data_IF_516797308538
#
_entry.id   IF_516797308538
#
_cell.length_a   1.000
_cell.length_b   1.000
_cell.length_c   1.000
_cell.angle_alpha   90.00
_cell.angle_beta   90.00
_cell.angle_gamma   90.00
#
_symmetry.space_group_name_H-M   'P 1'
#
loop_
_entity.id
_entity.type
_entity.pdbx_description
1 polymer ?
#
# COMPACT_ATOMS: atom_id res chain seq x y z
N UNK A 1 4.07 6.98 -19.03
CA UNK A 1 3.95 6.02 -17.84
C UNK A 1 5.40 5.47 -17.40
N UNK A 2 5.79 5.78 -16.50
CA UNK A 2 6.91 5.94 -15.71
C UNK A 2 7.40 4.03 -15.12
N UNK A 3 8.26 4.15 -16.21
CA UNK A 3 8.73 2.20 -15.87
C UNK A 3 8.55 1.72 -13.95
N UNK A 4 7.72 0.97 -13.62
CA UNK A 4 8.21 0.95 -12.09
C UNK A 4 9.57 0.02 -12.27
N UNK A 5 10.15 0.16 -11.31
CA UNK A 5 11.63 -0.26 -10.21
C UNK A 5 11.44 -1.61 -10.33
N UNK A 6 12.02 -2.71 -10.96
CA UNK A 6 11.76 -3.85 -10.54
C UNK A 6 11.85 -4.38 -9.16
N UNK A 7 10.63 -5.00 -7.96
CA UNK A 7 10.30 -5.41 -6.87
C UNK A 7 11.82 -5.59 -6.28
N UNK A 8 12.56 -5.51 -5.30
CA UNK A 8 13.16 -6.25 -4.10
C UNK A 8 12.89 -7.49 -4.12
N UNK A 9 13.81 -8.62 -3.50
CA UNK A 9 13.21 -9.66 -3.26
C UNK A 9 12.86 -9.85 -1.86
N UNK A 10 10.99 -10.25 -2.01
CA UNK A 10 10.10 -9.99 -1.04
C UNK A 10 10.78 -11.41 -0.09
N UNK A 11 10.56 -11.10 1.43
CA UNK A 11 10.77 -12.42 2.37
C UNK A 11 9.81 -13.46 1.62
N UNK A 12 10.26 -14.81 2.26
CA UNK A 12 10.10 -16.06 1.86
C UNK A 12 8.10 -16.04 1.58
N UNK A 13 7.45 -15.41 2.63
CA UNK A 13 5.93 -14.75 3.00
C UNK A 13 5.36 -16.15 3.38
N UNK A 14 6.29 -17.34 4.03
CA UNK A 14 5.57 -18.60 4.24
C UNK A 14 4.61 -18.63 5.42
N UNK A 15 3.38 -19.18 6.09
CA UNK A 15 2.53 -19.16 7.03
C UNK A 15 3.18 -18.16 8.05
N UNK A 16 4.66 -18.90 8.42
CA UNK A 16 5.11 -18.73 10.04
C UNK A 16 5.93 -17.43 9.88
N UNK A 17 5.60 -16.73 8.72
CA UNK A 17 6.54 -15.45 8.66
C UNK A 17 5.41 -14.49 9.07
N UNK A 18 3.89 -15.06 7.87
CA UNK A 18 2.53 -13.62 8.21
C UNK A 18 2.09 -13.63 9.22
N UNK A 19 2.25 -15.37 10.34
CA UNK A 19 1.66 -14.97 11.65
C UNK A 19 2.43 -14.02 12.83
N UNK A 20 3.80 -14.22 12.43
CA UNK A 20 4.93 -13.37 12.86
C UNK A 20 4.88 -11.80 13.13
N UNK A 21 4.69 -11.29 11.66
CA UNK A 21 4.24 -10.43 11.18
C UNK A 21 2.61 -9.88 11.67
N UNK A 22 1.64 -10.45 11.42
CA UNK A 22 0.14 -10.26 12.20
C UNK A 22 0.52 -10.01 13.77
N UNK A 23 1.06 -10.62 14.70
CA UNK A 23 0.89 -10.56 16.26
C UNK A 23 2.26 -9.30 16.00
N UNK A 24 3.04 -8.71 15.51
CA UNK A 24 3.90 -7.70 15.94
C UNK A 24 2.84 -6.44 15.55
N UNK A 25 2.46 -6.48 14.59
CA UNK A 25 2.03 -5.55 13.97
C UNK A 25 0.35 -5.05 14.61
N UNK A 26 -0.15 -6.58 15.01
CA UNK A 26 -1.22 -6.48 15.93
C UNK A 26 -2.59 -5.04 16.28
N UNK A 27 -1.20 -4.39 17.47
CA UNK A 27 -1.55 -3.48 18.38
C UNK A 27 -1.04 -2.07 17.65
N UNK A 28 -0.62 -2.35 16.38
CA UNK A 28 0.25 -0.85 16.11
C UNK A 28 -0.34 0.02 15.22
N UNK A 29 -0.24 0.84 15.00
CA UNK A 29 -1.11 2.18 14.37
C UNK A 29 -0.13 2.20 13.29
N UNK A 30 -1.78 2.82 12.29
CA UNK A 30 -1.56 3.10 10.71
C UNK A 30 -0.13 3.46 10.09
N UNK A 31 0.19 4.45 10.55
CA UNK A 31 1.31 5.02 10.17
C UNK A 31 2.81 3.98 10.38
N UNK A 32 2.79 3.53 11.84
CA UNK A 32 3.89 1.93 11.99
C UNK A 32 3.66 1.01 10.93
N UNK A 33 2.40 0.88 11.07
CA UNK A 33 2.11 -0.48 9.69
C UNK A 33 2.98 0.32 8.24
N UNK A 34 2.39 1.33 7.52
CA UNK A 34 3.21 1.75 6.59
C UNK A 34 4.59 1.93 6.48
N UNK A 35 5.36 2.48 7.39
CA UNK A 35 6.72 2.83 7.74
C UNK A 35 7.06 1.16 7.51
N UNK A 36 6.91 0.26 7.93
CA UNK A 36 7.51 -1.27 8.17
C UNK A 36 6.75 -1.77 7.14
N UNK A 37 6.01 -0.97 6.08
CA UNK A 37 5.66 -2.16 4.77
C UNK A 37 6.71 -1.71 3.50
N UNK A 38 6.87 -0.17 3.97
CA UNK A 38 7.73 0.38 3.40
C UNK A 38 9.25 -0.06 3.51
N UNK A 39 9.45 -0.35 4.65
CA UNK A 39 11.08 -0.97 4.67
C UNK A 39 10.69 -2.52 4.44
N UNK A 40 10.17 -3.40 4.91
CA UNK A 40 10.14 -4.61 4.23
C UNK A 40 9.86 -4.84 2.63
N UNK A 41 9.00 -4.48 2.31
CA UNK A 41 9.07 -3.97 0.73
C UNK A 41 9.58 -3.35 -0.31
N UNK A 42 10.22 -2.24 0.00
CA UNK A 42 10.72 -1.30 -0.74
C UNK A 42 10.44 -0.83 -1.83
N UNK A 43 10.90 -0.94 -2.98
CA UNK A 43 10.61 -0.71 -4.28
C UNK A 43 9.29 -1.72 -4.62
N UNK A 44 9.15 -2.71 -3.95
CA UNK A 44 7.76 -3.50 -4.31
C UNK A 44 6.84 -3.11 -3.59
N UNK A 45 6.43 -2.04 -2.82
CA UNK A 45 5.70 -1.50 -2.09
C UNK A 45 4.56 -1.01 -3.34
N UNK A 46 3.20 -1.41 -3.04
CA UNK A 46 2.19 -0.20 -4.03
C UNK A 46 1.14 -0.04 -2.85
N UNK A 47 0.56 1.06 -3.49
CA UNK A 47 -1.21 1.27 -2.74
C UNK A 47 -2.12 0.92 -4.14
N UNK A 48 -2.87 -0.23 -3.32
CA UNK A 48 -4.54 -0.09 -4.12
C UNK A 48 -5.25 1.40 -3.40
N UNK A 49 -5.86 1.56 -4.12
CA UNK A 49 -6.82 2.78 -4.00
C UNK A 49 -8.08 2.70 -5.33
N UNK A 50 -9.89 2.61 -4.48
CA UNK A 50 -10.75 2.69 -5.42
C UNK A 50 -10.97 4.00 -5.71
N UNK A 51 -10.21 4.77 -4.65
CA UNK A 51 -10.65 6.61 -4.42
C UNK A 51 -12.51 6.30 -3.91
N UNK A 52 -12.42 5.30 -2.96
CA UNK A 52 -14.24 5.36 -2.42
C UNK A 52 -13.99 6.91 -1.14
N UNK A 53 -15.08 6.66 -0.30
CA UNK A 53 -15.42 7.63 0.77
C UNK A 53 -14.29 7.63 1.12
N UNK A 54 -13.31 6.65 1.88
CA UNK A 54 -12.08 6.74 2.80
C UNK A 54 -11.28 6.58 2.26
N UNK A 55 -10.78 6.41 0.94
CA UNK A 55 -9.92 6.17 0.50
C UNK A 55 -8.80 7.94 0.69
N UNK A 56 -8.94 8.58 0.73
CA UNK A 56 -8.41 10.12 1.40
C UNK A 56 -7.53 10.00 2.50
N UNK A 57 -7.96 9.28 3.51
CA UNK A 57 -7.74 9.16 4.59
C UNK A 57 -5.79 8.25 4.31
N UNK A 58 -6.57 7.06 3.88
CA UNK A 58 -5.06 6.37 3.47
C UNK A 58 -4.13 6.67 2.06
N UNK A 59 -4.69 7.79 1.40
CA UNK A 59 -3.75 8.43 0.50
C UNK A 59 -2.91 9.24 1.25
N UNK A 60 -3.47 10.18 1.96
CA UNK A 60 -3.27 11.16 2.56
C UNK A 60 -1.75 10.43 4.27
N UNK A 61 -1.91 9.32 4.40
CA UNK A 61 -1.21 8.81 5.49
C UNK A 61 -0.13 8.13 4.64
N UNK A 62 -0.52 7.60 3.63
CA UNK A 62 0.90 6.84 2.90
C UNK A 62 1.76 7.65 2.09
N UNK A 63 0.95 8.53 1.58
CA UNK A 63 1.83 10.13 1.16
C UNK A 63 2.81 10.18 1.95
N UNK A 64 2.38 10.88 3.53
CA UNK A 64 3.16 11.72 4.73
C UNK A 64 3.91 10.60 4.82
N UNK A 65 3.80 9.20 4.92
CA UNK A 65 4.99 7.81 5.84
C UNK A 65 5.87 7.38 4.70
N UNK A 66 5.28 7.17 3.67
CA UNK A 66 6.01 6.60 2.37
C UNK A 66 5.69 6.89 1.50
N UNK A 67 6.21 8.08 1.20
CA UNK A 67 6.17 9.21 -0.14
C UNK A 67 6.94 8.46 -1.72
N UNK A 68 6.24 8.71 -2.15
CA UNK A 68 6.56 8.15 -4.11
C UNK A 68 5.90 6.74 -3.55
N UNK A 69 5.23 5.72 -2.83
CA UNK A 69 4.79 4.58 -3.16
C UNK A 69 3.32 4.81 -3.89
N UNK A 70 3.92 3.72 -5.04
CA UNK A 70 3.20 4.20 -6.21
C UNK A 70 1.55 3.52 -6.26
N UNK A 71 0.61 4.79 -6.54
CA UNK A 71 -0.58 4.25 -6.13
C UNK A 71 -1.81 3.70 -7.35
N UNK A 72 -1.81 2.45 -7.63
CA UNK A 72 -2.92 1.33 -8.53
C UNK A 72 -4.03 1.80 -8.28
N UNK A 73 -4.71 2.29 -9.47
CA UNK A 73 -6.26 2.67 -9.35
C UNK A 73 -6.81 1.26 -10.88
N UNK A 74 -7.67 0.58 -10.28
CA UNK A 74 -8.55 -0.18 -11.34
C UNK A 74 -9.73 0.16 -11.91
N UNK A 75 -9.31 1.05 -13.16
CA UNK A 75 -10.65 1.90 -13.91
C UNK A 75 -11.27 -0.05 -14.20
N UNK A 76 -12.77 -0.04 -14.29
CA UNK A 76 -13.55 -1.19 -14.63
C UNK A 76 -14.48 -0.25 -16.11
N UNK A 77 -14.30 0.44 -16.48
CA UNK A 77 -14.94 1.33 -17.07
C UNK A 77 -16.59 1.70 -16.95
N UNK A 78 -16.69 1.48 -15.57
CA UNK A 78 -18.20 1.52 -15.38
C UNK A 78 -18.42 2.13 -13.44
N UNK A 79 -17.29 3.02 -13.13
CA UNK A 79 -16.97 3.56 -12.46
C UNK A 79 -18.25 4.88 -12.36
N UNK A 80 -18.57 5.03 -11.50
CA UNK A 80 -19.07 6.60 -10.92
C UNK A 80 -18.47 8.03 -11.55
N UNK A 81 -19.06 8.81 -12.40
CA UNK A 81 -18.41 9.93 -13.24
C UNK A 81 -17.81 11.32 -11.87
N UNK A 82 -18.28 10.77 -10.91
CA UNK A 82 -17.52 11.35 -9.54
C UNK A 82 -15.87 10.75 -9.33
N UNK A 83 -16.15 9.31 -9.74
CA UNK A 83 -14.40 8.80 -8.78
C UNK A 83 -13.50 9.16 -10.00
N UNK A 84 -13.56 9.79 -11.04
CA UNK A 84 -12.66 10.21 -11.76
C UNK A 84 -12.53 11.99 -11.43
N UNK A 85 -13.39 12.59 -10.68
CA UNK A 85 -12.63 13.79 -10.62
C UNK A 85 -12.33 14.21 -9.05
#
# INVERSE_FOLDING_TARGET
MRAMPAPAPSPALDASWVEQANATLEEADAETVIAWAAEVFGAGLVMSSSFGAHSAVMLHLVHRVAPGTPVIFVDTGYLFPETYR
#
